data_IF_699529731668
#
_entry.id   IF_699529731668
#
_cell.length_a   1.000
_cell.length_b   1.000
_cell.length_c   1.000
_cell.angle_alpha   90.00
_cell.angle_beta   90.00
_cell.angle_gamma   90.00
#
_symmetry.space_group_name_H-M   'P 1'
#
loop_
_entity.id
_entity.type
_entity.pdbx_description
1 polymer ?
#
# COMPACT_ATOMS: atom_id res chain seq x y z
N UNK A 1 7.67 9.50 6.23
CA UNK A 1 6.71 9.06 7.34
C UNK A 1 5.77 7.77 6.92
N UNK A 2 6.08 6.72 7.07
CA UNK A 2 5.33 5.21 7.41
C UNK A 2 4.04 5.23 8.60
N UNK A 3 2.82 5.12 7.54
CA UNK A 3 1.42 4.52 8.48
C UNK A 3 1.26 3.74 8.36
N UNK A 4 1.09 2.25 9.04
CA UNK A 4 1.04 1.13 9.25
C UNK A 4 -0.99 1.31 9.68
N UNK A 5 -1.55 0.31 8.78
CA UNK A 5 -3.11 0.10 9.23
C UNK A 5 -3.45 -1.58 9.04
N UNK A 6 -3.72 -2.13 9.82
CA UNK A 6 -3.69 -3.43 9.94
C UNK A 6 -5.53 -3.85 9.57
N UNK A 7 -5.43 -4.89 8.62
CA UNK A 7 -7.17 -5.50 8.91
C UNK A 7 -7.14 -7.00 8.84
N UNK A 8 -7.44 -7.73 9.83
CA UNK A 8 -7.62 -9.01 10.18
C UNK A 8 -6.29 -9.28 9.97
N UNK A 9 -5.53 -9.95 9.09
CA UNK A 9 -4.34 -10.80 8.95
C UNK A 9 -2.99 -9.41 7.61
N UNK A 10 -4.24 -8.25 7.43
CA UNK A 10 -3.39 -7.94 6.38
C UNK A 10 -2.67 -6.51 7.03
N UNK A 11 -1.73 -6.02 6.93
CA UNK A 11 -1.40 -4.73 7.29
C UNK A 11 -0.80 -4.06 6.37
N UNK A 12 -1.37 -2.78 5.77
CA UNK A 12 -1.21 -1.62 5.45
C UNK A 12 0.29 -0.73 5.41
N UNK A 13 1.56 -0.51 4.50
CA UNK A 13 2.31 0.32 4.89
C UNK A 13 2.24 1.45 4.02
N UNK A 14 2.06 2.73 4.41
CA UNK A 14 1.92 3.71 3.66
C UNK A 14 3.39 4.49 3.33
N UNK A 15 4.07 5.10 2.39
CA UNK A 15 4.82 6.31 2.49
C UNK A 15 4.60 7.10 1.37
N UNK A 16 4.92 8.54 1.93
CA UNK A 16 4.69 9.40 0.82
C UNK A 16 6.36 10.12 0.63
N UNK A 17 6.36 10.13 -0.55
CA UNK A 17 7.47 10.94 -1.14
C UNK A 17 7.07 12.36 -2.21
N UNK A 18 8.67 12.83 -2.46
CA UNK A 18 7.78 13.27 -3.54
C UNK A 18 7.90 15.49 -2.36
N UNK A 19 7.88 16.34 -3.64
CA UNK A 19 7.23 17.41 -2.87
C UNK A 19 6.01 17.46 -3.17
N UNK A 20 5.11 18.46 -2.41
CA UNK A 20 3.51 18.89 -1.89
C UNK A 20 2.96 18.65 -3.10
N UNK A 21 3.36 19.46 -4.40
CA UNK A 21 2.64 19.42 -6.03
C UNK A 21 2.96 18.47 -6.82
N UNK A 22 3.89 16.99 -6.25
CA UNK A 22 3.92 16.15 -7.21
C UNK A 22 4.49 15.01 -5.98
N UNK A 23 3.61 14.95 -4.93
CA UNK A 23 3.80 13.91 -3.88
C UNK A 23 3.10 12.31 -4.40
N UNK A 24 3.87 11.38 -4.65
CA UNK A 24 3.81 9.93 -4.95
C UNK A 24 3.42 9.13 -3.27
N UNK A 25 2.47 8.61 -2.95
CA UNK A 25 2.70 7.28 -2.18
C UNK A 25 2.22 5.90 -2.49
N UNK A 26 3.17 5.21 -1.95
CA UNK A 26 3.56 3.91 -1.88
C UNK A 26 2.97 3.02 -1.09
N UNK A 27 1.82 2.18 -1.17
CA UNK A 27 1.27 1.13 -0.39
C UNK A 27 1.99 -0.20 -0.69
N UNK A 28 2.16 -0.90 0.31
CA UNK A 28 2.65 -2.44 0.65
C UNK A 28 1.54 -2.86 1.52
N UNK A 29 0.85 -3.79 0.72
CA UNK A 29 -0.38 -4.70 2.04
C UNK A 29 0.89 -5.95 1.69
N UNK A 30 0.67 -6.34 3.08
CA UNK A 30 1.35 -7.44 4.00
C UNK A 30 1.12 -8.22 4.66
N UNK A 31 0.61 -9.62 4.57
CA UNK A 31 0.14 -11.08 4.95
C UNK A 31 0.73 -11.60 5.14
N UNK A 32 0.75 -11.95 6.68
CA UNK A 32 1.52 -13.23 7.07
C UNK A 32 2.79 -12.87 7.02
N UNK A 33 3.24 -11.31 7.49
CA UNK A 33 4.53 -11.10 7.60
C UNK A 33 5.43 -11.14 5.75
N UNK A 34 5.12 -11.18 5.17
CA UNK A 34 5.20 -11.05 3.77
C UNK A 34 4.33 -10.06 2.73
N UNK A 35 5.48 -9.25 1.54
CA UNK A 35 4.90 -8.09 0.75
C UNK A 35 4.03 -9.39 0.27
N UNK A 36 2.26 -8.82 -0.07
CA UNK A 36 1.93 -9.43 -0.57
C UNK A 36 1.58 -8.78 -1.85
N UNK A 37 1.65 -7.74 -1.94
CA UNK A 37 1.15 -6.66 -3.14
C UNK A 37 1.74 -5.09 -2.77
N UNK A 38 1.88 -4.72 -3.67
CA UNK A 38 2.20 -2.89 -3.85
C UNK A 38 1.59 -2.18 -5.24
N UNK A 39 1.73 -0.96 -4.18
CA UNK A 39 0.46 -0.09 -5.31
C UNK A 39 1.27 1.63 -5.22
N UNK A 40 1.16 2.51 -5.62
CA UNK A 40 1.52 3.27 -6.00
C UNK A 40 0.74 4.59 -6.56
N UNK A 41 1.01 5.51 -6.62
CA UNK A 41 -0.71 6.86 -7.14
C UNK A 41 -0.50 7.77 -6.61
N UNK A 42 -0.79 8.90 -6.77
CA UNK A 42 -1.35 9.99 -6.28
C UNK A 42 -1.65 10.28 -4.95
N UNK A 43 -2.13 9.30 -4.67
CA UNK A 43 -3.08 9.60 -3.24
C UNK A 43 -2.92 8.08 -2.44
N UNK A 44 -3.02 8.13 -1.07
CA UNK A 44 -2.99 7.10 -0.01
C UNK A 44 -4.12 6.39 -0.27
N UNK A 45 -5.26 6.76 -1.02
CA UNK A 45 -6.54 5.65 -1.48
C UNK A 45 -6.15 5.08 -2.60
N UNK A 46 -5.57 5.54 -3.57
CA UNK A 46 -5.53 5.06 -4.84
C UNK A 46 -4.25 3.77 -4.63
N UNK A 47 -2.91 4.04 -3.76
CA UNK A 47 -1.72 3.13 -3.14
C UNK A 47 -2.38 2.02 -2.91
N UNK A 48 -3.52 2.22 -1.85
CA UNK A 48 -3.94 1.31 -1.11
C UNK A 48 -4.67 0.13 -1.78
N UNK A 49 -5.41 1.24 -2.93
CA UNK A 49 -6.12 0.24 -4.05
C UNK A 49 -5.46 -0.64 -5.23
N UNK A 50 -4.47 -0.38 -5.06
CA UNK A 50 -3.69 -0.77 -5.98
C UNK A 50 -2.63 -1.82 -5.36
N UNK A 51 -2.51 -1.82 -4.17
CA UNK A 51 -1.81 -2.80 -3.64
C UNK A 51 -2.78 -3.90 -2.91
N UNK A 52 -4.01 -3.09 -3.09
CA UNK A 52 -4.65 -4.75 -2.46
C UNK A 52 -5.34 -5.36 -3.35
N UNK A 53 -5.17 -4.86 -4.60
CA UNK A 53 -5.54 -4.95 -5.99
C UNK A 53 -4.67 -6.59 -6.32
N UNK A 54 -3.24 -6.20 -6.13
CA UNK A 54 -2.30 -6.98 -6.38
C UNK A 54 -1.97 -8.16 -5.37
N UNK A 55 -2.23 -7.64 -4.05
CA UNK A 55 -2.34 -8.78 -3.46
C UNK A 55 -3.21 -9.93 -3.47
N UNK A 56 -4.33 -9.34 -4.02
CA UNK A 56 -5.48 -9.96 -4.07
C UNK A 56 -5.06 -11.06 -5.42
N UNK A 57 -4.73 -10.90 -6.33
CA UNK A 57 -4.29 -11.43 -7.73
C UNK A 57 -3.47 -12.37 -7.30
N UNK A 58 -2.86 -12.51 -5.81
CA UNK A 58 -1.64 -13.51 -5.53
C UNK A 58 -2.36 -14.08 -4.61
N UNK A 59 -3.18 -13.93 -3.86
CA UNK A 59 -3.74 -14.55 -2.82
C UNK A 59 -5.14 -15.72 -3.60
N UNK A 60 -5.50 -15.50 -5.02
CA UNK A 60 -6.50 -15.79 -5.67
C UNK A 60 -5.70 -16.80 -6.55
#
# INVERSE_FOLDING_TARGET
MVTSRSWGDVTYEIEAEGPDHARVYTARAIVAKQTAGTGSGPSKKEAERLAAEAAYRILV
#
